data_IF_265293843594
#
_entry.id   IF_265293843594
#
_cell.length_a   1.000
_cell.length_b   1.000
_cell.length_c   1.000
_cell.angle_alpha   90.00
_cell.angle_beta   90.00
_cell.angle_gamma   90.00
#
_symmetry.space_group_name_H-M   'P 1'
#
loop_
_entity.id
_entity.type
_entity.pdbx_description
1 polymer ?
#
# COMPACT_ATOMS: atom_id res chain seq x y z
N UNK A 1 -16.46 25.73 -1.32
CA UNK A 1 -15.68 24.34 -1.08
C UNK A 1 -14.52 24.05 -2.07
N UNK A 2 -13.46 23.81 -1.34
CA UNK A 2 -12.53 23.35 -2.09
C UNK A 2 -13.00 22.54 -3.08
N UNK A 3 -12.23 22.53 -4.45
CA UNK A 3 -11.91 21.64 -5.21
C UNK A 3 -10.57 20.77 -5.49
N UNK A 4 -10.37 19.34 -5.11
CA UNK A 4 -9.10 19.42 -4.94
C UNK A 4 -9.11 18.13 -6.21
N UNK A 5 -7.92 17.93 -6.83
CA UNK A 5 -7.60 16.73 -7.76
C UNK A 5 -6.49 16.03 -7.28
N UNK A 6 -7.31 14.77 -6.70
CA UNK A 6 -6.28 13.48 -6.16
C UNK A 6 -6.11 12.85 -8.20
N UNK A 7 -4.28 13.03 -8.28
CA UNK A 7 -4.00 12.23 -9.19
C UNK A 7 -2.83 11.21 -8.67
N UNK A 8 -3.44 9.81 -9.30
CA UNK A 8 -3.07 8.75 -9.31
C UNK A 8 -2.03 8.01 -10.73
N UNK A 9 -0.86 7.96 -10.29
CA UNK A 9 0.05 7.18 -11.31
C UNK A 9 -0.27 6.21 -12.11
N UNK A 10 -1.55 5.44 -11.67
CA UNK A 10 -2.17 4.17 -12.59
C UNK A 10 -3.25 3.97 -12.49
N UNK A 11 -3.61 2.74 -13.22
CA UNK A 11 -5.63 2.91 -12.64
C UNK A 11 -6.22 2.94 -11.51
N UNK A 12 -7.12 3.03 -11.15
CA UNK A 12 -8.06 2.70 -10.01
C UNK A 12 -8.09 1.21 -9.62
N UNK A 13 -7.41 0.24 -10.47
CA UNK A 13 -7.71 -1.31 -10.12
C UNK A 13 -6.34 -1.25 -9.40
N UNK A 14 -5.07 -0.61 -9.68
CA UNK A 14 -3.83 -0.85 -9.11
C UNK A 14 -3.93 -0.37 -7.42
N UNK A 15 -3.26 -0.88 -6.59
CA UNK A 15 -2.93 -0.52 -5.17
C UNK A 15 -2.76 0.48 -5.09
N UNK A 16 -2.29 1.59 -5.24
CA UNK A 16 -2.27 3.01 -5.34
C UNK A 16 -3.68 3.86 -5.90
N UNK A 17 -4.22 3.17 -6.77
CA UNK A 17 -5.56 3.39 -7.39
C UNK A 17 -6.40 3.21 -5.80
N UNK A 18 -6.93 2.03 -5.41
CA UNK A 18 -7.54 1.67 -4.13
C UNK A 18 -8.11 2.51 -2.89
N UNK A 19 -6.10 3.27 -3.12
CA UNK A 19 -6.07 4.02 -1.59
C UNK A 19 -6.99 5.69 -2.06
N UNK A 20 -6.22 5.77 -3.65
CA UNK A 20 -6.90 7.55 -3.75
C UNK A 20 -8.27 6.96 -3.83
N UNK A 21 -9.05 5.77 -4.54
CA UNK A 21 -10.33 5.79 -4.31
C UNK A 21 -11.27 5.87 -3.37
N UNK A 22 -10.53 5.05 -2.76
CA UNK A 22 -11.15 4.99 -0.69
C UNK A 22 -10.75 6.38 0.31
N UNK A 23 -9.73 7.17 0.18
CA UNK A 23 -9.44 8.85 0.32
C UNK A 23 -10.91 9.36 -0.50
N UNK A 24 -10.80 9.71 -1.77
CA UNK A 24 -11.41 10.36 -2.38
C UNK A 24 -13.09 10.80 -1.21
N UNK A 25 -13.73 9.14 -1.64
CA UNK A 25 -14.88 8.61 -0.95
C UNK A 25 -14.82 9.32 0.57
N UNK A 26 -14.06 9.63 1.08
CA UNK A 26 -13.61 9.74 3.29
C UNK A 26 -13.78 11.08 2.89
N UNK A 27 -13.20 11.68 1.57
CA UNK A 27 -12.83 13.83 1.48
C UNK A 27 -14.10 13.89 1.06
N UNK A 28 -14.71 13.27 0.23
CA UNK A 28 -15.99 14.18 -0.36
C UNK A 28 -16.90 13.67 0.59
N UNK A 29 -17.36 12.77 1.40
CA UNK A 29 -18.17 12.39 2.74
C UNK A 29 -18.28 13.88 3.97
N UNK A 30 -16.67 14.01 3.53
CA UNK A 30 -16.53 15.17 4.68
C UNK A 30 -16.49 16.58 4.00
N UNK A 31 -17.23 16.69 2.75
CA UNK A 31 -17.71 17.95 2.30
C UNK A 31 -16.89 18.64 1.26
N UNK A 32 -15.56 17.87 0.68
CA UNK A 32 -15.21 18.69 -0.31
C UNK A 32 -14.99 18.04 -1.72
N UNK A 33 -15.30 18.81 -2.32
CA UNK A 33 -15.37 18.82 -3.69
C UNK A 33 -14.02 18.22 -4.42
N UNK A 34 -13.63 16.59 -5.08
CA UNK A 34 -13.25 15.68 -5.26
C UNK A 34 -12.99 15.49 -6.77
N UNK A 35 -12.15 15.71 -7.53
CA UNK A 35 -12.29 14.94 -8.60
C UNK A 35 -10.62 13.71 -8.97
N UNK A 36 -10.84 12.79 -9.42
CA UNK A 36 -10.21 12.07 -9.17
C UNK A 36 -9.24 12.16 -10.67
N UNK A 37 -7.97 11.88 -10.81
CA UNK A 37 -7.21 11.98 -12.23
C UNK A 37 -5.99 10.53 -12.50
N UNK A 38 -6.60 10.39 -13.05
CA UNK A 38 -5.59 8.78 -14.22
C UNK A 38 -5.79 9.26 -15.35
N UNK A 39 -4.42 8.12 -15.66
CA UNK A 39 -3.54 8.66 -17.18
C UNK A 39 -4.45 7.82 -18.21
N UNK A 40 -5.06 6.96 -18.29
CA UNK A 40 -6.27 6.70 -18.93
C UNK A 40 -7.26 6.19 -18.46
N UNK A 41 -8.55 6.70 -18.92
CA UNK A 41 -9.69 5.72 -18.07
C UNK A 41 -9.98 4.02 -18.56
N UNK A 42 -10.25 3.25 -17.69
CA UNK A 42 -10.37 1.92 -18.00
C UNK A 42 -12.00 1.77 -17.65
N UNK A 43 -12.49 0.18 -17.89
CA UNK A 43 -13.16 -0.05 -17.85
C UNK A 43 -13.48 -0.76 -16.31
N UNK A 44 -12.61 -0.97 -15.24
CA UNK A 44 -12.05 -1.16 -14.04
C UNK A 44 -12.44 0.32 -13.32
N UNK A 45 -12.55 1.67 -13.79
CA UNK A 45 -13.36 2.20 -13.27
C UNK A 45 -14.80 3.04 -13.00
N UNK A 46 -15.30 1.56 -13.28
CA UNK A 46 -16.59 1.65 -13.02
C UNK A 46 -16.80 1.94 -11.59
N UNK A 47 -16.19 1.97 -10.53
CA UNK A 47 -16.28 1.54 -9.26
C UNK A 47 -15.94 3.32 -8.03
N UNK A 48 -16.41 4.34 -9.05
CA UNK A 48 -16.28 5.54 -8.61
C UNK A 48 -17.06 5.88 -7.92
N UNK A 49 -16.51 6.46 -6.25
CA UNK A 49 -17.22 7.00 -5.04
C UNK A 49 -18.80 7.72 -5.51
N UNK A 50 -20.01 8.00 -5.17
CA UNK A 50 -20.73 8.80 -5.13
C UNK A 50 -19.98 10.39 -5.06
N UNK A 51 -20.43 11.49 -5.79
CA UNK A 51 -19.70 12.59 -5.90
C UNK A 51 -18.61 12.88 -6.19
N UNK A 52 -18.03 11.82 -6.48
CA UNK A 52 -16.50 11.96 -7.41
C UNK A 52 -16.80 12.03 -8.72
N UNK A 53 -15.66 13.31 -9.32
CA UNK A 53 -15.62 13.36 -10.91
C UNK A 53 -14.92 12.36 -10.86
N UNK A 54 -14.58 11.75 -11.98
CA UNK A 54 -13.43 10.98 -12.74
C UNK A 54 -12.88 11.64 -14.27
N UNK A 55 -11.68 11.95 -14.25
CA UNK A 55 -10.64 12.38 -15.50
C UNK A 55 -9.58 11.57 -15.72
N UNK A 56 -9.47 11.70 -16.92
CA UNK A 56 -8.05 11.17 -17.70
C UNK A 56 -7.47 12.48 -17.85
N UNK A 57 -5.73 12.09 -17.73
CA UNK A 57 -5.05 12.90 -17.76
C UNK A 57 -5.00 13.62 -19.07
N UNK A 58 -5.63 13.83 -20.00
CA UNK A 58 -6.20 14.23 -21.14
C UNK A 58 -7.02 15.37 -20.94
N UNK A 59 -8.39 14.70 -20.22
CA UNK A 59 -9.12 15.16 -19.79
C UNK A 59 -9.51 16.62 -18.96
N UNK A 60 -8.49 15.86 -18.00
CA UNK A 60 -8.20 17.05 -16.79
C UNK A 60 -7.51 17.74 -17.82
N UNK A 61 -6.44 17.89 -18.47
CA UNK A 61 -5.50 18.95 -19.38
C UNK A 61 -6.71 19.73 -20.42
N UNK A 62 -8.18 19.60 -20.72
CA UNK A 62 -9.01 20.02 -21.51
C UNK A 62 -9.73 21.17 -20.73
N UNK A 63 -9.94 20.68 -19.97
CA UNK A 63 -11.04 21.73 -18.80
C UNK A 63 -10.84 23.01 -19.08
N UNK A 64 -12.23 23.77 -19.15
CA UNK A 64 -11.82 25.17 -19.00
C UNK A 64 -11.32 25.80 -17.73
N UNK A 65 -10.75 26.82 -18.19
CA UNK A 65 -9.54 27.72 -17.14
C UNK A 65 -10.81 28.60 -15.73
N UNK A 66 -11.84 27.95 -15.97
CA UNK A 66 -12.89 28.25 -14.82
C UNK A 66 -12.98 26.68 -14.04
N UNK A 67 -12.37 25.67 -14.60
CA UNK A 67 -12.48 24.84 -13.78
C UNK A 67 -11.27 24.17 -13.12
N UNK A 68 -10.19 25.53 -12.69
CA UNK A 68 -9.28 25.16 -12.03
C UNK A 68 -9.16 24.76 -10.53
N UNK A 69 -8.22 23.55 -10.72
CA UNK A 69 -8.52 23.46 -8.68
C UNK A 69 -7.71 24.22 -7.97
N UNK A 70 -8.04 24.21 -6.90
CA UNK A 70 -7.56 25.10 -5.86
C UNK A 70 -6.40 24.08 -5.28
N UNK A 71 -6.53 22.44 -4.82
CA UNK A 71 -4.93 22.18 -4.96
C UNK A 71 -5.23 20.57 -5.93
N UNK A 72 -3.53 20.40 -6.23
CA UNK A 72 -3.54 19.57 -6.80
C UNK A 72 -2.63 18.40 -5.76
N UNK A 73 -3.39 17.18 -5.27
CA UNK A 73 -2.34 16.01 -4.65
C UNK A 73 -2.50 14.71 -5.36
N UNK A 74 -0.69 15.24 -5.92
CA UNK A 74 0.06 14.15 -6.36
C UNK A 74 0.27 12.24 -5.58
N UNK A 75 -0.11 11.55 -6.33
CA UNK A 75 0.07 10.24 -6.18
C UNK A 75 1.28 9.45 -6.62
N UNK A 76 2.41 9.75 -6.23
CA UNK A 76 3.78 10.12 -6.07
C UNK A 76 4.60 10.58 -6.95
N UNK A 77 5.64 11.33 -6.71
CA UNK A 77 6.40 12.04 -7.92
C UNK A 77 7.24 11.38 -9.30
N UNK A 78 6.72 10.59 -9.45
CA UNK A 78 6.75 9.58 -10.72
C UNK A 78 6.83 10.55 -11.74
N UNK A 79 7.52 10.33 -12.90
CA UNK A 79 7.57 11.27 -14.23
C UNK A 79 6.67 11.60 -14.92
N UNK A 80 5.67 10.70 -14.72
CA UNK A 80 4.45 10.64 -15.63
C UNK A 80 3.58 11.51 -14.97
N UNK A 81 3.52 11.51 -13.26
CA UNK A 81 3.00 12.60 -12.88
C UNK A 81 3.45 14.18 -12.63
N UNK A 82 4.71 14.01 -12.61
CA UNK A 82 5.42 15.20 -12.56
C UNK A 82 5.32 15.95 -14.21
N UNK A 83 5.80 15.17 -14.63
CA UNK A 83 5.04 15.89 -16.57
C UNK A 83 3.48 16.26 -16.62
N UNK A 84 2.71 15.70 -16.30
CA UNK A 84 1.23 15.91 -16.30
C UNK A 84 1.10 17.78 -15.33
N UNK A 85 1.47 17.13 -14.24
CA UNK A 85 1.35 18.56 -13.46
C UNK A 85 2.17 19.93 -14.25
N UNK A 86 3.39 19.60 -14.99
CA UNK A 86 3.79 20.80 -15.58
C UNK A 86 2.49 21.31 -16.28
N UNK A 87 2.19 20.17 -17.25
CA UNK A 87 0.81 20.81 -18.29
C UNK A 87 0.18 21.61 -17.81
N UNK A 88 -0.45 20.94 -16.29
CA UNK A 88 -1.83 21.74 -15.63
C UNK A 88 -1.08 23.42 -14.89
N UNK A 89 0.11 23.34 -14.83
CA UNK A 89 1.03 24.50 -14.27
C UNK A 89 0.87 25.31 -15.54
N UNK A 90 1.52 25.00 -16.66
CA UNK A 90 1.13 25.57 -17.90
C UNK A 90 0.23 26.35 -18.55
N UNK A 91 -0.77 25.55 -18.11
CA UNK A 91 -1.96 25.55 -18.85
C UNK A 91 -2.94 27.00 -17.45
N UNK A 92 -2.79 26.46 -16.31
CA UNK A 92 -3.69 27.36 -15.23
C UNK A 92 -2.93 28.11 -14.64
N UNK A 93 -2.13 28.54 -14.56
CA UNK A 93 -0.85 29.08 -13.57
C UNK A 93 -0.54 28.14 -12.70
N UNK A 94 0.37 28.57 -11.22
CA UNK A 94 1.28 28.46 -10.24
C UNK A 94 -0.21 27.95 -9.53
N UNK A 95 -0.52 26.07 -9.11
CA UNK A 95 -0.99 25.82 -8.53
C UNK A 95 -0.71 25.15 -7.29
N UNK A 96 -1.47 25.08 -5.87
CA UNK A 96 -0.94 24.50 -4.73
C UNK A 96 -0.98 22.80 -4.83
N UNK A 97 0.32 22.31 -4.96
CA UNK A 97 0.33 20.74 -4.65
C UNK A 97 0.99 20.35 -3.41
N UNK A 98 0.56 19.36 -3.19
CA UNK A 98 0.79 18.30 -2.45
C UNK A 98 1.01 16.87 -3.41
N UNK A 99 2.25 16.64 -2.06
CA UNK A 99 2.96 15.69 -2.87
C UNK A 99 2.47 13.93 -2.28
N UNK A 100 2.19 13.19 -2.23
CA UNK A 100 2.38 11.96 -1.44
C UNK A 100 3.45 10.74 -1.57
N UNK A 101 3.60 10.51 -0.67
CA UNK A 101 5.08 9.43 -0.50
C UNK A 101 4.25 8.15 -0.40
N UNK A 102 4.35 7.25 -1.37
CA UNK A 102 4.22 6.11 -0.31
C UNK A 102 5.01 4.46 -0.57
N UNK A 103 6.14 4.76 -1.25
CA UNK A 103 7.09 3.71 -1.32
C UNK A 103 8.40 4.74 -0.98
N UNK A 104 9.23 4.21 -0.95
CA UNK A 104 11.07 4.81 -1.01
C UNK A 104 11.39 4.31 -2.83
N UNK A 105 10.98 5.68 -3.34
CA UNK A 105 11.12 5.85 -4.83
C UNK A 105 12.50 5.86 -5.42
N UNK A 106 13.66 6.14 -4.76
CA UNK A 106 14.95 5.72 -4.72
C UNK A 106 15.19 4.16 -4.90
N UNK A 107 14.92 4.02 -4.22
CA UNK A 107 15.04 2.53 -3.76
C UNK A 107 14.21 1.31 -5.00
N UNK A 108 12.95 2.17 -5.32
CA UNK A 108 12.52 1.08 -6.41
C UNK A 108 13.28 1.64 -7.98
N UNK A 109 13.61 3.04 -8.41
CA UNK A 109 14.52 2.89 -9.16
C UNK A 109 15.94 2.40 -9.23
N UNK A 110 16.69 2.47 -7.82
CA UNK A 110 17.93 2.13 -8.19
C UNK A 110 17.56 0.06 -8.64
N UNK A 111 16.43 -0.56 -8.11
CA UNK A 111 16.01 -1.94 -8.16
C UNK A 111 16.07 -2.34 -9.63
N UNK A 112 15.04 -1.51 -10.27
CA UNK A 112 14.65 -1.28 -11.37
C UNK A 112 15.62 -1.06 -12.63
N UNK A 113 16.68 -0.29 -12.39
CA UNK A 113 17.58 0.31 -13.50
C UNK A 113 18.60 -0.33 -13.04
N UNK A 114 19.25 -1.00 -12.28
CA UNK A 114 20.67 -1.34 -11.59
C UNK A 114 21.38 -0.78 -10.84
N UNK A 115 21.04 1.07 -10.54
CA UNK A 115 21.92 1.78 -10.29
C UNK A 115 22.46 1.85 -8.62
N UNK A 116 23.80 2.13 -8.41
CA UNK A 116 24.10 2.55 -7.38
C UNK A 116 23.99 3.67 -6.48
N UNK A 117 23.86 3.67 -5.33
CA UNK A 117 23.74 4.49 -4.48
C UNK A 117 24.56 6.26 -4.74
N UNK A 118 25.75 5.33 -5.20
CA UNK A 118 26.79 7.04 -5.91
C UNK A 118 26.24 7.26 -7.17
N UNK A 119 25.68 6.52 -8.21
CA UNK A 119 24.55 6.89 -9.53
C UNK A 119 23.63 8.08 -8.78
N UNK A 120 23.14 7.36 -7.70
CA UNK A 120 21.98 8.62 -7.34
C UNK A 120 22.02 9.67 -7.23
N UNK A 121 23.39 10.12 -6.37
CA UNK A 121 23.53 11.19 -6.17
C UNK A 121 24.32 11.83 -7.56
N UNK A 122 25.05 11.52 -8.44
CA UNK A 122 25.36 11.70 -9.32
C UNK A 122 24.17 12.44 -10.13
N UNK A 123 22.89 11.90 -10.28
CA UNK A 123 21.88 12.23 -10.77
C UNK A 123 21.34 13.33 -10.04
N UNK A 124 21.48 13.10 -8.87
CA UNK A 124 20.52 14.13 -8.08
C UNK A 124 21.59 15.89 -8.48
N UNK A 125 22.98 15.44 -8.15
CA UNK A 125 23.62 16.86 -8.71
C UNK A 125 23.68 16.79 -10.48
N UNK A 126 22.91 16.30 -11.09
CA UNK A 126 23.10 16.88 -12.33
C UNK A 126 24.07 16.24 -13.14
N UNK A 127 25.46 15.51 -12.84
CA UNK A 127 26.22 15.11 -13.11
C UNK A 127 26.34 13.97 -13.89
N UNK A 128 25.02 13.27 -13.79
CA UNK A 128 24.57 12.01 -14.11
C UNK A 128 23.77 12.24 -14.98
N UNK A 129 23.62 12.07 -16.58
CA UNK A 129 22.00 12.47 -16.76
C UNK A 129 21.04 10.70 -16.52
N UNK A 130 19.85 11.23 -16.75
CA UNK A 130 19.49 9.70 -16.92
C UNK A 130 17.42 9.91 -17.50
N UNK A 131 17.52 9.29 -18.30
CA UNK A 131 16.31 8.80 -18.54
C UNK A 131 15.23 8.46 -18.04
N UNK A 132 14.74 8.32 -17.03
CA UNK A 132 14.12 7.17 -16.20
C UNK A 132 12.04 7.44 -17.19
N UNK A 133 11.80 5.93 -16.91
CA UNK A 133 11.08 5.78 -17.16
C UNK A 133 9.86 6.24 -16.61
N UNK A 134 8.68 6.08 -17.65
CA UNK A 134 7.34 7.36 -16.96
C UNK A 134 6.79 6.83 -15.60
N UNK A 135 6.93 5.83 -15.55
CA UNK A 135 6.35 5.10 -14.35
C UNK A 135 7.54 4.79 -12.68
N UNK A 136 8.63 5.54 -13.17
CA UNK A 136 9.65 5.78 -11.61
C UNK A 136 9.91 7.66 -11.57
N UNK A 137 10.22 7.45 -10.54
CA UNK A 137 11.00 8.81 -10.29
C UNK A 137 11.90 9.39 -10.05
N UNK A 138 11.89 9.89 -11.19
CA UNK A 138 13.72 10.87 -11.47
C UNK A 138 14.16 11.66 -10.25
N UNK A 139 15.58 11.09 -10.03
CA UNK A 139 16.09 11.97 -9.06
C UNK A 139 15.97 13.41 -8.23
N UNK A 140 16.57 13.78 -9.79
CA UNK A 140 16.61 15.18 -9.81
C UNK A 140 15.16 16.32 -9.94
N UNK A 141 14.23 15.46 -10.87
CA UNK A 141 13.63 16.01 -11.18
C UNK A 141 12.05 15.86 -9.97
N UNK A 142 12.00 14.58 -9.61
CA UNK A 142 11.21 14.30 -8.37
C UNK A 142 11.60 15.39 -7.14
N UNK A 143 13.11 15.19 -6.88
CA UNK A 143 13.22 16.41 -5.27
C UNK A 143 13.18 17.78 -6.08
N UNK A 144 13.26 18.29 -6.66
CA UNK A 144 12.15 19.61 -7.12
C UNK A 144 11.14 19.53 -6.98
N UNK A 145 10.36 19.13 -7.63
CA UNK A 145 8.80 18.56 -7.14
C UNK A 145 8.80 18.64 -5.57
N UNK A 146 9.52 17.87 -4.89
CA UNK A 146 9.28 18.02 -3.44
C UNK A 146 9.73 19.10 -3.17
N UNK A 147 10.44 19.38 -3.63
CA UNK A 147 11.27 20.69 -2.69
C UNK A 147 10.11 22.28 -3.19
N UNK A 148 9.60 22.14 -4.00
CA UNK A 148 8.67 23.07 -4.36
C UNK A 148 6.65 22.62 -4.12
N UNK A 149 6.60 21.93 -3.25
CA UNK A 149 5.60 21.05 -3.48
C UNK A 149 4.95 22.14 -2.08
N UNK A 150 3.75 22.28 -1.93
CA UNK A 150 3.17 23.21 -0.49
C UNK A 150 2.74 22.08 0.74
N UNK A 151 2.75 21.18 0.57
CA UNK A 151 2.88 19.82 1.28
C UNK A 151 3.01 18.76 1.18
N UNK A 152 3.33 17.68 2.07
CA UNK A 152 3.92 16.09 1.36
C UNK A 152 2.41 15.47 2.94
N UNK A 153 1.93 14.41 1.96
CA UNK A 153 1.65 13.42 2.89
C UNK A 153 2.42 12.03 2.69
N UNK A 154 2.42 11.15 3.59
CA UNK A 154 3.17 10.12 3.57
C UNK A 154 2.67 9.22 4.17
N UNK A 155 2.70 7.83 3.90
CA UNK A 155 2.07 6.35 4.61
C UNK A 155 2.91 6.18 6.10
N UNK A 156 3.98 6.56 6.15
CA UNK A 156 4.84 6.44 7.46
C UNK A 156 5.92 7.60 7.46
N UNK A 157 6.34 7.99 8.37
CA UNK A 157 7.31 8.75 9.36
C UNK A 157 8.75 8.82 8.05
N UNK A 158 9.32 7.22 8.20
CA UNK A 158 10.17 7.01 7.33
C UNK A 158 10.47 7.77 6.11
N UNK A 159 9.12 7.84 5.32
CA UNK A 159 9.29 8.52 3.90
C UNK A 159 9.44 9.97 4.04
N UNK A 160 9.54 10.82 4.87
CA UNK A 160 9.54 12.28 5.33
C UNK A 160 11.21 12.42 5.55
N UNK A 161 11.83 11.53 5.49
CA UNK A 161 13.03 11.86 5.76
C UNK A 161 14.29 12.90 4.97
N UNK A 162 13.83 12.90 3.24
CA UNK A 162 14.28 13.95 2.53
C UNK A 162 13.58 15.00 2.16
N UNK A 163 12.21 15.18 2.98
CA UNK A 163 11.25 16.28 3.16
C UNK A 163 11.93 17.71 3.94
N UNK A 164 12.26 18.87 2.61
CA UNK A 164 12.26 20.10 3.38
C UNK A 164 12.08 20.31 4.67
N UNK A 165 12.77 21.18 5.86
CA UNK A 165 12.54 21.46 7.20
C UNK A 165 11.36 22.60 6.70
N UNK A 166 10.17 22.73 7.76
CA UNK A 166 9.59 23.43 7.92
C UNK A 166 8.13 23.17 6.88
N UNK A 167 8.02 22.60 5.93
CA UNK A 167 7.20 22.25 5.12
C UNK A 167 6.12 21.49 5.83
N UNK A 168 4.77 21.97 5.65
CA UNK A 168 3.50 20.73 6.23
C UNK A 168 3.28 19.50 5.83
N UNK A 169 3.45 18.76 6.65
CA UNK A 169 3.56 17.57 6.57
C UNK A 169 2.33 16.58 7.21
N UNK A 170 1.95 15.77 6.59
CA UNK A 170 0.61 14.37 7.45
C UNK A 170 1.06 13.24 7.44
N UNK A 171 0.93 12.68 7.92
CA UNK A 171 1.16 11.27 7.98
C UNK A 171 -0.21 10.16 8.30
N UNK A 172 0.27 9.48 7.35
CA UNK A 172 -1.31 8.44 7.87
C UNK A 172 -1.48 7.10 7.17
N UNK A 173 -2.16 6.05 8.09
CA UNK A 173 -2.04 4.63 7.52
C UNK A 173 -3.51 4.51 6.33
N UNK A 174 -3.01 3.41 5.18
CA UNK A 174 -4.45 3.15 4.81
C UNK A 174 -5.19 2.37 5.28
N UNK A 175 -6.77 2.94 5.34
CA UNK A 175 -7.41 2.52 5.90
C UNK A 175 -7.80 1.06 5.30
N UNK A 176 -8.94 -0.03 6.15
CA UNK A 176 -9.47 -0.76 5.77
C UNK A 176 -10.58 -1.00 4.67
N UNK A 177 -10.96 -2.28 3.76
CA UNK A 177 -12.02 -1.81 3.14
C UNK A 177 -13.17 -2.61 4.26
N UNK A 178 -14.33 -1.79 4.43
CA UNK A 178 -15.83 -2.39 4.72
C UNK A 178 -15.86 -3.91 4.56
N UNK A 179 -15.34 -4.41 3.57
CA UNK A 179 -16.16 -6.24 3.30
C UNK A 179 -15.26 -6.74 4.16
N UNK A 180 -14.06 -6.46 4.57
CA UNK A 180 -13.30 -7.50 5.33
C UNK A 180 -13.95 -6.99 6.79
N UNK A 181 -14.88 -6.75 7.22
CA UNK A 181 -15.17 -6.01 8.67
C UNK A 181 -15.94 -6.91 8.97
N UNK A 182 -17.07 -7.08 8.25
CA UNK A 182 -17.79 -8.74 8.17
C UNK A 182 -17.66 -9.14 8.61
N UNK A 183 -18.65 -10.06 9.49
CA UNK A 183 -18.41 -11.33 10.13
C UNK A 183 -19.14 -12.61 9.15
N UNK A 184 -18.03 -13.28 8.77
CA UNK A 184 -18.09 -15.11 8.52
C UNK A 184 -18.19 -16.24 8.42
N UNK A 185 -19.29 -16.43 9.88
CA UNK A 185 -18.59 -17.52 10.63
C UNK A 185 -18.57 -18.79 9.81
N UNK A 186 -19.69 -18.93 8.51
CA UNK A 186 -19.21 -20.11 7.89
C UNK A 186 -17.75 -20.03 6.60
N UNK A 187 -17.04 -19.31 6.99
CA UNK A 187 -16.05 -19.17 5.29
C UNK A 187 -14.92 -20.56 5.95
N UNK A 188 -14.75 -20.62 7.32
CA UNK A 188 -13.36 -21.76 6.86
C UNK A 188 -14.16 -22.96 6.45
N UNK A 189 -15.51 -23.33 6.78
CA UNK A 189 -16.29 -24.34 6.21
C UNK A 189 -16.06 -24.64 5.12
N UNK A 190 -16.65 -23.39 4.53
CA UNK A 190 -16.96 -23.24 2.98
C UNK A 190 -15.80 -23.52 2.33
N UNK A 191 -14.51 -22.06 2.58
CA UNK A 191 -13.51 -22.69 2.00
C UNK A 191 -12.72 -23.90 2.01
N UNK A 192 -12.96 -24.67 3.02
CA UNK A 192 -12.32 -26.14 2.96
C UNK A 192 -12.59 -26.78 2.60
N UNK A 193 -14.52 -26.89 2.23
CA UNK A 193 -14.78 -27.66 1.25
C UNK A 193 -14.71 -27.90 -0.42
N UNK A 194 -14.87 -26.38 -0.62
CA UNK A 194 -14.37 -25.92 -1.89
C UNK A 194 -12.99 -26.77 -2.21
N UNK A 195 -12.23 -26.51 -1.15
CA UNK A 195 -10.71 -26.72 -1.60
C UNK A 195 -10.50 -28.08 -1.47
N UNK A 196 -11.00 -28.51 -1.04
CA UNK A 196 -10.70 -29.96 -0.59
C UNK A 196 -9.31 -30.13 0.88
N UNK A 197 -9.51 -29.44 1.60
CA UNK A 197 -8.31 -29.04 2.51
C UNK A 197 -9.26 -29.96 3.80
N UNK A 198 -8.18 -31.06 4.47
CA UNK A 198 -8.14 -31.80 5.68
C UNK A 198 -8.80 -31.27 6.63
N UNK A 199 -9.51 -31.53 7.21
CA UNK A 199 -10.33 -30.70 8.79
C UNK A 199 -9.30 -30.65 9.82
N UNK A 200 -8.12 -30.91 10.13
CA UNK A 200 -7.37 -31.17 10.63
C UNK A 200 -5.70 -30.52 10.25
N UNK A 201 -5.80 -29.62 9.02
CA UNK A 201 -4.76 -28.94 8.82
C UNK A 201 -4.96 -27.27 9.61
N UNK A 202 -4.27 -26.67 9.88
CA UNK A 202 -4.53 -25.05 10.29
C UNK A 202 -4.22 -24.57 8.78
N UNK A 203 -5.12 -23.16 8.74
CA UNK A 203 -5.22 -22.75 7.11
C UNK A 203 -4.00 -21.49 7.45
N UNK A 204 -3.33 -21.19 6.71
CA UNK A 204 -2.42 -20.29 6.87
C UNK A 204 -3.04 -19.38 5.49
N UNK A 205 -3.49 -17.81 5.38
CA UNK A 205 -3.71 -17.39 4.10
C UNK A 205 -2.79 -15.70 3.82
N UNK A 206 -2.32 -16.21 3.09
CA UNK A 206 -1.65 -14.93 2.21
C UNK A 206 -1.72 -14.50 1.11
N UNK A 207 -2.68 -13.06 0.67
CA UNK A 207 -3.09 -12.78 -0.10
C UNK A 207 -2.11 -11.38 -1.02
N UNK A 208 -2.08 -11.24 -2.20
CA UNK A 208 -0.96 -11.01 -2.51
C UNK A 208 -0.16 -11.15 -3.97
N UNK A 209 -0.09 -10.16 -5.09
CA UNK A 209 0.98 -10.72 -5.87
C UNK A 209 2.82 -10.97 -5.33
N UNK A 210 3.15 -11.28 -6.03
CA UNK A 210 4.80 -12.01 -6.18
C UNK A 210 5.70 -11.06 -6.98
N UNK A 211 6.49 -10.25 -6.69
CA UNK A 211 7.73 -9.51 -7.52
C UNK A 211 8.60 -9.44 -7.11
N UNK A 212 9.60 -9.09 -7.66
CA UNK A 212 11.21 -9.25 -7.55
C UNK A 212 11.56 -8.85 -5.88
N UNK A 213 10.64 -7.62 -5.34
CA UNK A 213 10.55 -7.05 -3.92
C UNK A 213 9.92 -7.90 -3.01
N UNK A 214 9.51 -8.85 -3.06
CA UNK A 214 8.72 -9.82 -2.31
C UNK A 214 9.14 -11.44 -2.28
N UNK A 215 9.40 -11.38 -3.41
CA UNK A 215 9.65 -13.22 -3.43
C UNK A 215 10.36 -14.26 -2.85
N UNK A 216 11.22 -13.38 -1.95
CA UNK A 216 12.32 -13.78 -0.89
C UNK A 216 11.22 -14.65 0.08
N UNK A 217 10.29 -13.40 0.58
CA UNK A 217 9.33 -12.84 1.77
C UNK A 217 8.51 -13.87 1.70
N UNK A 218 7.99 -14.23 0.47
CA UNK A 218 6.61 -15.57 0.25
C UNK A 218 7.22 -16.90 0.03
N UNK A 219 8.67 -17.13 -0.75
CA UNK A 219 9.22 -18.38 -0.28
C UNK A 219 9.59 -18.64 0.88
N UNK A 220 9.65 -17.46 1.50
CA UNK A 220 10.35 -18.07 3.43
C UNK A 220 8.73 -18.36 4.26
N UNK A 221 7.71 -17.82 3.83
CA UNK A 221 6.55 -18.46 3.95
C UNK A 221 5.96 -19.52 3.68
N UNK A 222 6.36 -19.94 2.30
CA UNK A 222 6.30 -21.45 1.94
C UNK A 222 7.03 -22.51 2.32
N UNK A 223 8.22 -22.13 2.62
CA UNK A 223 9.54 -22.83 3.20
C UNK A 223 8.71 -22.98 5.11
N UNK A 224 8.29 -21.62 5.26
CA UNK A 224 7.59 -22.18 7.01
C UNK A 224 6.63 -23.54 6.94
N UNK A 225 5.71 -23.52 6.41
CA UNK A 225 5.06 -24.26 5.75
C UNK A 225 5.57 -25.77 5.87
N UNK A 226 6.23 -25.92 4.60
CA UNK A 226 6.27 -26.95 4.34
C UNK A 226 7.55 -27.55 5.54
N UNK A 227 7.85 -27.21 6.23
CA UNK A 227 8.83 -27.15 7.42
C UNK A 227 7.37 -27.47 8.72
N UNK A 228 7.02 -27.21 8.99
CA UNK A 228 5.83 -26.94 9.59
C UNK A 228 5.00 -28.54 9.80
N UNK A 229 4.80 -29.00 8.42
CA UNK A 229 4.17 -30.31 8.29
C UNK A 229 5.12 -31.32 8.31
N UNK A 230 6.88 -31.24 7.90
CA UNK A 230 7.43 -32.15 8.66
C UNK A 230 7.52 -32.03 9.89
N UNK A 231 7.82 -31.57 10.68
CA UNK A 231 7.54 -30.92 11.95
C UNK A 231 6.43 -31.42 13.13
N UNK A 232 5.09 -32.22 12.20
CA UNK A 232 3.89 -32.96 12.80
C UNK A 232 2.87 -31.75 13.22
N UNK A 233 2.77 -30.68 12.47
CA UNK A 233 1.97 -29.85 12.29
C UNK A 233 1.33 -29.52 10.86
N UNK A 234 0.30 -30.35 10.92
CA UNK A 234 -0.84 -30.40 9.34
C UNK A 234 -0.91 -28.65 9.35
N UNK A 235 -0.88 -28.26 8.07
CA UNK A 235 -1.31 -26.98 7.67
C UNK A 235 -0.92 -26.88 6.11
N UNK A 236 -1.89 -25.80 5.75
CA UNK A 236 -2.15 -25.75 4.59
C UNK A 236 -1.90 -23.97 4.16
N UNK A 237 -1.13 -23.67 2.93
CA UNK A 237 -1.09 -22.27 2.72
C UNK A 237 -2.18 -22.20 1.55
N UNK A 238 -3.49 -21.43 1.58
CA UNK A 238 -3.91 -20.55 0.89
C UNK A 238 -3.40 -19.16 0.37
N UNK A 239 -2.80 -18.94 -0.99
CA UNK A 239 -1.68 -17.88 -1.75
C UNK A 239 -2.94 -17.05 -2.66
N UNK A 240 -3.14 -16.40 -2.71
CA UNK A 240 -4.30 -15.37 -4.17
C UNK A 240 -2.79 -14.38 -4.62
N UNK A 241 -3.24 -13.91 -5.99
CA UNK A 241 -2.11 -13.32 -6.81
C UNK A 241 -1.70 -13.44 -7.89
N UNK A 242 -0.46 -12.85 -8.48
CA UNK A 242 -0.09 -13.34 -9.75
C UNK A 242 1.38 -13.28 -9.60
N UNK A 243 2.01 -14.31 -9.58
CA UNK A 243 3.40 -14.18 -9.44
C UNK A 243 4.07 -13.84 -11.16
N UNK A 244 4.73 -12.57 -10.87
CA UNK A 244 5.29 -11.65 -12.29
C UNK A 244 6.78 -12.45 -11.89
N UNK A 245 7.33 -13.12 -10.63
CA UNK A 245 8.90 -14.09 -10.80
C UNK A 245 8.48 -14.94 -10.40
N UNK A 246 8.70 -16.30 -10.80
CA UNK A 246 8.65 -17.43 -10.54
C UNK A 246 9.36 -17.82 -8.94
N UNK A 247 8.55 -18.28 -7.89
CA UNK A 247 8.43 -18.86 -6.32
C UNK A 247 9.12 -19.45 -6.35
N UNK A 248 9.62 -20.57 -7.41
CA UNK A 248 10.17 -21.96 -7.15
C UNK A 248 11.76 -22.12 -8.49
N UNK A 249 12.94 -21.71 -7.19
CA UNK A 249 13.24 -22.69 -8.43
C UNK A 249 13.71 -24.29 -8.70
N UNK A 250 14.18 -25.26 -8.57
CA UNK A 250 13.76 -26.16 -9.48
C UNK A 250 14.29 -27.76 -8.05
N UNK A 251 13.99 -26.98 -7.12
CA UNK A 251 13.65 -27.40 -5.49
C UNK A 251 12.56 -27.79 -5.08
N UNK A 252 11.32 -26.74 -5.65
CA UNK A 252 10.24 -27.03 -5.46
C UNK A 252 8.46 -27.27 -5.49
N UNK A 253 8.91 -28.81 -5.96
CA UNK A 253 7.99 -29.84 -6.24
C UNK A 253 7.12 -30.18 -4.56
N UNK A 254 8.41 -30.42 -3.41
CA UNK A 254 8.27 -30.55 -2.53
C UNK A 254 7.43 -29.57 -1.28
N UNK A 255 7.72 -27.78 -1.98
CA UNK A 255 6.96 -26.99 -1.42
C UNK A 255 5.83 -26.94 -1.99
N UNK A 256 5.21 -27.15 -2.96
CA UNK A 256 4.03 -26.92 -3.71
C UNK A 256 2.66 -28.08 -2.82
N UNK A 257 3.03 -29.21 -2.36
CA UNK A 257 2.20 -30.22 -1.90
C UNK A 257 1.21 -29.87 -0.61
N UNK A 258 1.98 -28.71 0.02
CA UNK A 258 0.74 -27.77 0.95
C UNK A 258 0.31 -26.50 0.59
N UNK A 259 0.21 -26.40 -0.42
CA UNK A 259 -0.15 -24.60 -0.88
C UNK A 259 -1.28 -24.74 -2.01
N UNK A 260 -2.10 -23.88 -2.01
CA UNK A 260 -3.19 -23.71 -2.81
C UNK A 260 -3.20 -22.18 -3.50
N UNK A 261 -2.53 -22.03 -4.69
CA UNK A 261 -2.25 -21.33 -5.19
C UNK A 261 -3.64 -20.71 -5.82
N UNK A 262 -4.09 -20.07 -5.77
CA UNK A 262 -5.63 -19.57 -6.50
C UNK A 262 -5.50 -18.72 -7.67
N UNK A 263 -4.22 -17.70 -8.10
CA UNK A 263 -4.23 -16.95 -8.87
C UNK A 263 -5.18 -15.47 -7.97
N UNK A 264 -5.63 -15.07 -9.77
CA UNK A 264 -6.37 -13.90 -9.33
C UNK A 264 -8.02 -14.44 -8.59
N UNK A 265 -8.21 -13.46 -7.34
CA UNK A 265 -9.08 -13.54 -6.73
C UNK A 265 -10.28 -13.02 -7.29
N UNK A 266 -11.49 -12.73 -7.51
CA UNK A 266 -12.02 -11.53 -7.08
C UNK A 266 -12.41 -10.88 -5.64
N UNK A 267 -12.08 -9.72 -5.63
CA UNK A 267 -11.94 -8.72 -4.72
C UNK A 267 -13.32 -9.38 -3.55
N UNK A 268 -14.64 -9.39 -3.92
CA UNK A 268 -15.85 -10.30 -3.34
C UNK A 268 -15.83 -11.49 -2.80
N UNK A 269 -14.66 -12.21 -2.83
CA UNK A 269 -14.22 -13.56 -2.79
C UNK A 269 -13.34 -13.74 -1.70
N UNK A 270 -12.21 -11.96 -1.64
CA UNK A 270 -11.45 -12.15 -0.71
C UNK A 270 -11.55 -12.53 0.92
N UNK A 271 -12.75 -11.72 1.02
CA UNK A 271 -12.56 -11.59 2.86
C UNK A 271 -13.20 -13.27 3.24
N UNK A 272 -13.75 -13.96 2.30
CA UNK A 272 -14.18 -15.32 2.73
C UNK A 272 -12.96 -16.49 2.93
N UNK A 273 -11.91 -16.44 1.78
CA UNK A 273 -10.25 -16.67 1.96
C UNK A 273 -9.71 -15.75 3.26
N UNK A 274 -9.56 -14.94 3.64
CA UNK A 274 -9.01 -13.99 4.42
C UNK A 274 -9.79 -14.84 6.36
N UNK A 275 -11.44 -14.80 6.07
CA UNK A 275 -11.91 -15.30 7.33
C UNK A 275 -12.09 -16.27 7.73
N UNK A 276 -11.50 -17.65 6.40
CA UNK A 276 -11.09 -18.66 6.48
C UNK A 276 -9.61 -19.53 7.65
N UNK A 277 -8.59 -18.24 7.71
CA UNK A 277 -7.72 -18.51 8.00
C UNK A 277 -7.77 -18.65 9.72
N UNK A 278 -6.85 -19.83 10.07
CA UNK A 278 -6.44 -19.57 11.35
C UNK A 278 -5.41 -18.81 11.83
N UNK A 279 -4.47 -18.44 10.88
CA UNK A 279 -3.60 -17.72 11.37
C UNK A 279 -3.25 -16.90 9.85
N UNK A 280 -3.37 -15.68 10.07
CA UNK A 280 -3.20 -14.76 8.72
C UNK A 280 -1.10 -14.42 8.52
N UNK A 281 -0.81 -13.90 7.95
CA UNK A 281 0.43 -13.90 7.74
C UNK A 281 0.92 -12.85 7.01
N UNK A 282 1.72 -11.73 7.42
CA UNK A 282 3.16 -11.05 6.50
C UNK A 282 4.08 -11.41 6.21
N UNK A 283 4.67 -11.73 5.81
CA UNK A 283 6.23 -12.48 5.71
C UNK A 283 7.28 -10.76 5.63
N UNK A 284 8.28 -11.29 6.09
CA UNK A 284 9.54 -10.19 5.86
C UNK A 284 9.91 -10.05 6.33
N UNK A 285 11.38 -9.45 6.29
CA UNK A 285 12.20 -8.68 7.11
C UNK A 285 12.26 -7.85 7.73
N UNK A 286 13.41 -7.18 8.53
CA UNK A 286 13.44 -5.82 8.66
C UNK A 286 14.46 -5.37 8.64
N UNK A 287 14.43 -4.49 7.17
CA UNK A 287 15.23 -3.83 5.77
C UNK A 287 14.86 -3.12 5.43
N UNK A 288 15.71 -2.27 4.79
CA UNK A 288 15.74 -0.57 4.40
C UNK A 288 14.47 -0.86 3.33
N UNK A 289 13.84 -1.57 2.46
CA UNK A 289 12.77 -2.29 2.04
C UNK A 289 11.74 -2.11 3.00
N UNK A 290 11.88 -3.02 3.63
CA UNK A 290 9.85 -3.32 4.54
C UNK A 290 10.02 -1.64 5.52
N UNK A 291 10.92 -0.81 6.07
CA UNK A 291 11.06 -0.32 6.51
C UNK A 291 10.43 1.26 6.11
N UNK A 292 10.16 0.99 4.77
CA UNK A 292 9.40 2.34 3.52
C UNK A 292 8.19 1.81 3.03
N UNK A 293 7.63 0.75 3.40
CA UNK A 293 6.56 0.78 2.68
C UNK A 293 5.28 -0.10 4.07
N UNK A 294 4.46 0.33 3.81
CA UNK A 294 2.97 -0.52 4.30
C UNK A 294 2.15 -1.47 3.42
N UNK A 295 2.69 -2.49 3.56
CA UNK A 295 2.04 -3.76 3.01
C UNK A 295 0.07 -3.39 3.11
N UNK A 296 -0.61 -2.90 2.09
CA UNK A 296 -2.07 -2.81 1.86
C UNK A 296 -3.19 -3.82 2.38
N UNK A 297 -2.83 -4.94 2.64
CA UNK A 297 -3.88 -6.00 3.34
C UNK A 297 -3.61 -6.04 4.73
N UNK A 298 -2.58 -5.43 5.09
CA UNK A 298 -2.60 -5.64 6.86
C UNK A 298 -3.74 -4.65 7.52
N UNK A 299 -4.05 -3.56 7.26
CA UNK A 299 -5.69 -3.17 7.89
C UNK A 299 -7.03 -4.67 7.30
N UNK A 300 -6.82 -4.48 6.39
CA UNK A 300 -7.89 -5.85 5.89
C UNK A 300 -7.95 -7.32 6.90
N UNK A 301 -6.46 -7.41 6.50
CA UNK A 301 -5.99 -8.54 8.02
C UNK A 301 -6.67 -8.13 9.44
N UNK A 302 -5.96 -7.61 9.93
CA UNK A 302 -6.60 -6.74 11.49
C UNK A 302 -7.89 -7.19 11.11
N UNK A 303 -8.77 -6.12 10.76
CA UNK A 303 -9.91 -5.65 10.67
C UNK A 303 -10.97 -7.13 10.64
N UNK A 304 -10.81 -8.45 10.05
CA UNK A 304 -11.37 -9.37 9.75
C UNK A 304 -11.31 -10.40 11.51
N UNK A 305 -10.86 -9.43 12.16
CA UNK A 305 -10.57 -10.48 13.62
C UNK A 305 -9.55 -11.99 13.92
N UNK A 306 -9.30 -11.91 12.49
CA UNK A 306 -8.16 -12.93 12.83
C UNK A 306 -6.80 -12.77 12.88
N UNK A 307 -5.83 -13.75 13.80
CA UNK A 307 -4.44 -13.29 14.34
C UNK A 307 -3.48 -13.29 13.45
N UNK A 308 -2.84 -11.78 13.14
CA UNK A 308 -1.92 -11.71 11.90
C UNK A 308 -0.45 -11.92 12.63
N UNK A 309 0.09 -12.87 11.70
CA UNK A 309 1.65 -12.81 12.08
C UNK A 309 2.48 -11.46 10.99
N UNK A 310 3.49 -10.69 11.72
CA UNK A 310 3.88 -9.74 10.99
C UNK A 310 4.99 -9.41 11.74
N UNK A 311 6.04 -8.93 10.62
CA UNK A 311 7.81 -8.68 11.34
C UNK A 311 7.40 -7.01 11.91
N UNK A 312 8.53 -7.02 12.78
CA UNK A 312 8.39 -5.43 13.99
C UNK A 312 9.44 -4.44 12.88
N UNK A 313 8.17 -4.28 11.97
CA UNK A 313 8.94 -2.70 10.98
C UNK A 313 7.58 -2.02 10.45
N UNK A 314 7.53 -0.67 10.37
CA UNK A 314 6.49 -0.47 9.94
C UNK A 314 5.15 -0.39 10.77
N UNK A 315 3.88 -0.86 10.66
CA UNK A 315 2.75 -1.20 10.85
C UNK A 315 3.13 -2.07 12.45
N UNK A 316 4.02 -3.27 12.62
CA UNK A 316 4.35 -4.14 13.67
C UNK A 316 5.46 -3.34 14.34
N UNK A 317 5.29 -2.15 14.73
CA UNK A 317 6.32 -0.93 15.41
C UNK A 317 5.12 -0.72 16.45
N UNK A 318 3.81 -0.52 15.78
CA UNK A 318 3.26 0.19 16.88
C UNK A 318 1.91 -0.94 17.18
N UNK A 319 2.09 -2.33 16.84
CA UNK A 319 1.51 -3.28 17.16
C UNK A 319 1.43 -4.00 18.51
N UNK A 320 0.91 -5.13 19.69
CA UNK A 320 1.84 -5.17 20.41
C UNK A 320 1.36 -6.92 20.42
N UNK A 321 2.74 -7.32 20.50
CA UNK A 321 3.40 -8.70 20.69
C UNK A 321 2.38 -9.71 21.36
N UNK A 322 1.51 -10.73 21.21
CA UNK A 322 0.70 -11.32 22.01
C UNK A 322 -0.52 -10.59 22.51
N UNK A 323 -0.75 -9.56 21.87
CA UNK A 323 -1.37 -8.71 22.36
C UNK A 323 -3.04 -8.57 20.80
N UNK A 324 -2.48 -7.95 20.06
CA UNK A 324 -3.05 -7.59 18.84
C UNK A 324 -3.05 -7.66 17.49
N UNK A 325 -1.49 -8.54 17.32
CA UNK A 325 -0.84 -9.33 16.73
C UNK A 325 0.02 -10.34 17.32
N UNK A 326 1.34 -10.82 16.30
CA UNK A 326 1.99 -12.00 16.36
C UNK A 326 3.26 -10.87 15.75
N UNK A 327 3.59 -10.06 16.93
CA UNK A 327 5.08 -9.36 15.81
C UNK A 327 6.23 -9.81 16.67
N UNK A 328 6.98 -10.32 15.32
CA UNK A 328 8.01 -11.10 15.17
C UNK A 328 9.46 -9.71 14.89
N UNK A 329 10.27 -10.19 15.21
CA UNK A 329 11.75 -9.49 15.23
C UNK A 329 11.76 -9.22 13.51
N UNK A 330 11.56 -10.73 13.08
CA UNK A 330 11.70 -10.52 11.73
C UNK A 330 10.80 -12.14 11.46
N UNK A 331 9.89 -11.95 10.02
CA UNK A 331 9.05 -13.11 9.70
C UNK A 331 9.78 -13.91 8.82
N UNK A 332 11.02 -14.20 9.00
CA UNK A 332 11.41 -16.07 8.56
C UNK A 332 10.66 -17.04 8.24
N UNK A 333 11.74 -17.92 7.67
CA UNK A 333 10.86 -18.93 7.61
C UNK A 333 11.06 -20.21 9.15
N UNK A 334 12.13 -19.60 9.46
CA UNK A 334 12.64 -20.31 10.51
C UNK A 334 11.48 -19.28 11.71
N UNK A 335 11.69 -18.37 11.92
CA UNK A 335 10.67 -17.73 12.97
C UNK A 335 9.64 -17.79 12.83
N UNK A 336 8.93 -18.38 11.63
CA UNK A 336 7.68 -18.50 11.61
C UNK A 336 7.00 -20.16 12.01
N UNK A 337 7.98 -21.03 12.10
CA UNK A 337 8.25 -22.02 12.33
C UNK A 337 7.95 -21.96 13.36
N UNK A 338 8.48 -21.48 14.61
CA UNK A 338 8.46 -21.83 15.67
C UNK A 338 7.20 -20.66 16.02
N UNK A 339 6.83 -19.62 15.89
CA UNK A 339 5.32 -18.84 15.81
C UNK A 339 4.10 -19.68 15.54
N UNK A 340 3.97 -21.04 14.65
CA UNK A 340 3.56 -21.64 14.05
C UNK A 340 3.15 -23.15 15.23
N UNK A 341 4.27 -23.39 15.69
CA UNK A 341 4.27 -24.34 17.23
C UNK A 341 3.76 -23.68 18.05
N UNK A 342 4.24 -22.53 18.67
CA UNK A 342 3.73 -21.76 19.80
C UNK A 342 2.27 -21.61 19.69
N UNK A 343 1.69 -20.79 18.50
CA UNK A 343 0.05 -20.28 18.99
C UNK A 343 -0.71 -21.12 18.22
N UNK A 344 -0.41 -22.23 17.34
CA UNK A 344 -1.75 -22.64 16.47
C UNK A 344 -2.26 -23.43 17.75
N UNK A 345 -1.54 -24.17 18.63
CA UNK A 345 -2.00 -25.12 20.02
C UNK A 345 -2.54 -24.23 20.46
N UNK A 346 -3.43 -22.83 20.43
CA UNK A 346 -3.44 -21.99 21.50
C UNK A 346 -4.97 -21.39 20.92
N UNK A 347 -6.15 -21.69 20.18
CA UNK A 347 -7.18 -20.90 19.89
C UNK A 347 -7.73 -19.91 20.63
N UNK A 348 -8.00 -20.29 21.56
CA UNK A 348 -8.13 -19.14 22.43
C UNK A 348 -7.55 -17.92 23.03
N UNK A 349 -6.38 -17.51 22.84
CA UNK A 349 -5.37 -16.78 22.40
C UNK A 349 -5.69 -15.92 21.32
N UNK A 350 -5.17 -17.10 20.40
CA UNK A 350 -5.61 -16.55 18.87
C UNK A 350 -6.51 -15.66 18.47
N UNK A 351 -8.06 -15.91 19.05
CA UNK A 351 -9.13 -15.72 19.22
C UNK A 351 -9.34 -13.87 19.83
N UNK A 352 -7.81 -14.13 20.93
CA UNK A 352 -8.40 -13.19 21.64
C UNK A 352 -7.43 -11.86 21.15
N UNK A 353 -6.24 -12.64 20.33
CA UNK A 353 -5.53 -11.64 19.91
C UNK A 353 -6.20 -11.17 18.37
N UNK A 354 -7.07 -11.69 17.52
CA UNK A 354 -7.72 -11.45 16.80
C UNK A 354 -8.63 -10.41 16.69
N UNK A 355 -9.12 -10.59 17.80
CA UNK A 355 -10.28 -9.54 18.27
C UNK A 355 -9.39 -8.39 18.69
N UNK A 356 -8.85 -8.05 19.64
CA UNK A 356 -7.89 -7.03 19.85
C UNK A 356 -7.51 -6.26 18.51
N UNK A 357 -6.89 -7.00 17.36
CA UNK A 357 -6.11 -6.37 16.46
C UNK A 357 -7.40 -6.04 15.41
N UNK A 358 -8.43 -6.54 15.92
CA UNK A 358 -9.97 -5.80 14.84
C UNK A 358 -9.99 -4.67 15.48
N UNK A 359 -10.10 -4.17 16.80
CA UNK A 359 -10.72 -3.18 17.31
C UNK A 359 -9.40 -1.90 17.41
N UNK A 360 -7.98 -2.57 17.38
CA UNK A 360 -7.07 -1.38 16.81
C UNK A 360 -7.63 -0.94 15.06
N UNK A 361 -7.47 -1.95 14.39
CA UNK A 361 -7.88 -1.77 13.49
C UNK A 361 -9.39 -0.65 12.90
N UNK A 362 -10.20 -1.05 13.85
CA UNK A 362 -11.62 -0.07 13.87
C UNK A 362 -10.96 1.26 14.54
N UNK A 363 -10.44 1.76 15.38
CA UNK A 363 -10.02 2.37 15.93
C UNK A 363 -8.88 3.43 15.27
N UNK A 364 -8.21 2.51 14.13
CA UNK A 364 -6.73 3.53 14.03
C UNK A 364 -6.41 3.51 12.44
N UNK A 365 -7.62 2.25 11.72
CA UNK A 365 -6.84 1.98 10.49
C UNK A 365 -8.26 2.08 9.50
N UNK A 366 -8.71 3.70 9.80
CA UNK A 366 -9.91 3.98 8.88
C UNK A 366 -9.84 5.00 8.16
N UNK A 367 -10.12 4.82 6.48
CA UNK A 367 -10.30 6.24 5.36
C UNK A 367 -10.61 7.64 6.22
N UNK A 368 -11.97 7.07 7.16
CA UNK A 368 -11.78 8.31 7.55
C UNK A 368 -11.07 9.26 8.23
N UNK A 369 -10.39 8.78 9.53
CA UNK A 369 -9.33 8.87 9.82
C UNK A 369 -7.74 9.53 9.12
N UNK A 370 -7.79 8.80 8.11
CA UNK A 370 -7.06 9.37 7.01
C UNK A 370 -7.63 10.69 6.32
N UNK A 371 -8.52 10.99 5.98
CA UNK A 371 -9.35 12.17 5.22
C UNK A 371 -9.03 12.94 6.33
N UNK A 372 -9.49 12.62 7.42
CA UNK A 372 -9.47 13.63 8.66
C UNK A 372 -7.85 14.35 8.72
N UNK A 373 -7.21 13.68 8.61
CA UNK A 373 -5.68 14.01 8.75
C UNK A 373 -4.92 14.78 6.89
N UNK A 374 -5.67 14.29 6.11
CA UNK A 374 -5.12 14.92 4.85
C UNK A 374 -6.03 16.58 4.82
N UNK A 375 -7.62 16.14 5.26
CA UNK A 375 -8.13 17.31 4.92
C UNK A 375 -7.43 18.59 5.78
N UNK A 376 -6.93 18.44 7.43
CA UNK A 376 -6.30 19.06 7.49
C UNK A 376 -5.14 19.81 7.47
N UNK A 377 -4.29 18.89 6.52
CA UNK A 377 -3.20 19.47 5.64
C UNK A 377 -3.71 20.31 4.39
N UNK A 378 -4.31 20.21 4.11
CA UNK A 378 -5.36 20.66 2.93
C UNK A 378 -5.67 22.29 3.18
N UNK A 379 -6.33 22.39 5.08
CA UNK A 379 -6.33 23.92 5.20
C UNK A 379 -5.53 24.30 5.34
N UNK A 380 -4.54 23.44 5.89
CA UNK A 380 -2.82 24.51 6.22
C UNK A 380 -2.20 25.53 4.94
N UNK A 381 -2.39 24.03 3.80
CA UNK A 381 -2.02 24.42 2.76
C UNK A 381 -2.89 25.68 1.73
N UNK A 382 -4.02 25.74 1.83
CA UNK A 382 -5.11 26.57 1.27
C UNK A 382 -4.56 28.31 1.73
N UNK A 383 -4.84 27.90 3.45
CA UNK A 383 -4.69 29.36 4.11
C UNK A 383 -3.02 29.79 4.51
N UNK A 384 -2.16 29.17 3.64
CA UNK A 384 -0.87 29.78 3.77
C UNK A 384 -0.98 30.71 2.34
N UNK A 385 -0.24 31.96 2.67
CA UNK A 385 -0.46 32.94 1.76
C UNK A 385 0.61 32.38 0.62
N UNK A 386 0.00 32.46 -0.73
CA UNK A 386 0.56 31.84 -1.48
C UNK A 386 2.56 32.41 -1.91
N UNK A 387 2.98 31.33 -1.66
CA UNK A 387 4.60 31.50 -1.12
C UNK A 387 4.88 31.23 -2.77
N UNK A 388 5.44 32.68 -2.87
CA UNK A 388 6.13 33.22 -4.36
C UNK A 388 6.57 31.71 -4.79
N UNK A 389 6.53 31.02 -5.89
CA UNK A 389 7.01 30.06 -6.37
C UNK A 389 8.38 30.58 -6.83
N UNK A 390 9.02 29.99 -7.02
CA UNK A 390 10.61 30.17 -7.62
C UNK A 390 10.56 29.95 -8.45
N UNK A 391 10.43 30.91 -9.51
CA UNK A 391 10.69 30.88 -10.65
C UNK A 391 11.39 29.65 -11.69
N UNK A 392 11.17 29.01 -12.09
CA UNK A 392 11.63 27.78 -12.74
C UNK A 392 12.42 28.59 -14.38
N UNK A 393 13.40 29.29 -13.82
CA UNK A 393 14.06 30.32 -15.17
C UNK A 393 15.47 30.15 -14.83
N UNK A 394 16.22 29.17 -15.66
CA UNK A 394 17.60 29.23 -14.90
C UNK A 394 18.13 27.61 -15.94
N UNK A 395 18.94 28.01 -16.59
CA UNK A 395 19.08 27.33 -18.07
C UNK A 395 19.78 26.08 -17.57
#
# INVERSE_FOLDING_TARGET
MPDIWLACHGPLSCNSGNHVRSLADALTRRGLGITICVPERSSADADVPAGVRLLSFAEAAGEPLSARPDLVHLWTARERMRRWYDDLVARFGPLACVLHLEDNEVLLLRQQMGLTPHNIDDIRDGLRPLDAPDHLTHPLHGGRLLGSAAGVTALIESLLDDVPSGMPTAVFSPGFDPIFAAARPAAAEVVRRRLGIPADHALVTYTGNVHASNVDEVRSLTIAVALANRTGLPMTLIRTGIDHVPLADHGAVLLAEHIVALGTVPRADLPDLVHAADILVQPGRVDEWNACRVPSKLPDFLVSGRPVILPRVNLGLVLEHGHNAIVLPEATAERLVAAFHEWLPRPGQLAAIGAAGREFAQASLTWETAAETVAALYGRVLEAPAAAVPSAAGP
#
